data_IF_932368255951
#
_entry.id   IF_932368255951
#
_cell.length_a   1.000
_cell.length_b   1.000
_cell.length_c   1.000
_cell.angle_alpha   90.00
_cell.angle_beta   90.00
_cell.angle_gamma   90.00
#
_symmetry.space_group_name_H-M   'P 1'
#
loop_
_entity.id
_entity.type
_entity.pdbx_description
1 polymer ?
#
# COMPACT_ATOMS: atom_id res chain seq x y z
N UNK A 1 17.39 -23.15 1.70
CA UNK A 1 17.11 -21.84 0.55
C UNK A 1 15.65 -22.45 0.27
N UNK A 2 15.03 -20.66 -0.28
CA UNK A 2 13.69 -21.01 -1.13
C UNK A 2 13.07 -22.14 -2.14
N UNK A 3 12.52 -22.32 -2.56
CA UNK A 3 11.62 -22.80 -4.29
C UNK A 3 10.84 -22.43 -4.13
N UNK A 4 10.65 -22.47 -5.64
CA UNK A 4 9.71 -22.04 -6.88
C UNK A 4 9.57 -22.83 -7.87
N UNK A 5 8.25 -22.62 -8.85
CA UNK A 5 7.76 -24.06 -9.37
C UNK A 5 8.45 -23.04 -11.11
N UNK A 6 9.09 -22.05 -10.91
CA UNK A 6 9.59 -21.11 -12.24
C UNK A 6 10.86 -20.92 -12.53
N UNK A 7 12.05 -21.56 -11.27
CA UNK A 7 12.97 -21.17 -10.95
C UNK A 7 14.10 -21.17 -12.55
N UNK A 8 15.16 -20.35 -12.56
CA UNK A 8 16.53 -20.31 -14.20
C UNK A 8 17.22 -21.63 -13.77
N UNK A 9 17.99 -21.93 -14.69
CA UNK A 9 18.67 -23.03 -15.01
C UNK A 9 19.68 -23.20 -13.44
N UNK A 10 20.52 -21.92 -13.09
CA UNK A 10 21.28 -21.81 -12.10
C UNK A 10 20.92 -22.24 -10.52
N UNK A 11 19.46 -21.98 -10.89
CA UNK A 11 18.57 -21.78 -9.60
C UNK A 11 18.31 -23.31 -9.15
N UNK A 12 17.81 -23.81 -10.20
CA UNK A 12 16.42 -24.74 -10.00
C UNK A 12 16.72 -25.97 -9.49
N UNK A 13 18.35 -26.85 -9.53
CA UNK A 13 18.71 -27.84 -9.37
C UNK A 13 19.10 -27.85 -7.77
N UNK A 14 19.63 -26.29 -7.01
CA UNK A 14 19.73 -26.21 -5.90
C UNK A 14 18.69 -25.57 -4.88
N UNK A 15 17.66 -24.42 -5.62
CA UNK A 15 16.68 -24.97 -4.66
C UNK A 15 15.91 -25.46 -3.98
N UNK A 16 15.15 -25.09 -2.75
CA UNK A 16 14.68 -25.90 -2.00
C UNK A 16 15.09 -27.12 -1.02
N UNK A 17 16.80 -26.88 -1.41
CA UNK A 17 17.48 -27.84 -0.43
C UNK A 17 18.35 -26.87 0.76
N UNK A 18 19.22 -27.54 1.89
CA UNK A 18 19.61 -27.53 2.90
C UNK A 18 21.38 -27.34 2.21
N UNK A 19 21.54 -25.81 1.83
CA UNK A 19 22.89 -25.19 1.29
C UNK A 19 23.75 -24.52 2.08
N UNK A 20 25.36 -24.83 1.84
CA UNK A 20 26.22 -24.08 2.65
C UNK A 20 26.47 -22.61 1.97
N UNK A 21 26.25 -21.53 2.68
CA UNK A 21 26.99 -20.43 2.21
C UNK A 21 28.02 -20.02 2.25
N UNK A 22 29.47 -20.80 2.29
CA UNK A 22 30.67 -20.79 2.17
C UNK A 22 31.42 -22.03 0.83
N UNK A 23 32.36 -21.46 0.31
CA UNK A 23 32.74 -22.01 -0.75
C UNK A 23 33.35 -23.40 -0.16
N UNK A 24 33.65 -24.23 -0.91
CA UNK A 24 34.01 -26.06 -0.51
C UNK A 24 35.31 -26.42 0.13
N UNK A 25 36.44 -25.39 -0.32
CA UNK A 25 37.21 -24.47 0.80
C UNK A 25 37.43 -24.05 1.86
N UNK A 26 36.42 -24.10 2.12
CA UNK A 26 36.08 -23.23 3.71
C UNK A 26 36.19 -23.97 4.91
N UNK A 27 36.59 -23.67 5.76
CA UNK A 27 36.77 -24.88 7.23
C UNK A 27 35.20 -25.03 7.49
N UNK A 28 34.28 -24.06 7.35
CA UNK A 28 33.11 -24.54 8.09
C UNK A 28 32.44 -25.31 7.11
N UNK A 29 33.01 -25.24 5.99
CA UNK A 29 31.88 -26.11 4.84
C UNK A 29 31.37 -28.01 5.27
N UNK A 30 30.07 -27.98 5.08
CA UNK A 30 29.79 -29.07 5.27
C UNK A 30 29.45 -29.99 4.25
N UNK A 31 30.05 -31.08 4.15
CA UNK A 31 30.26 -32.33 3.01
C UNK A 31 28.59 -32.60 2.76
N UNK A 32 28.07 -32.56 3.72
CA UNK A 32 26.84 -33.18 3.49
C UNK A 32 25.23 -32.19 2.01
N UNK A 33 25.82 -30.81 2.25
CA UNK A 33 25.39 -30.23 1.37
C UNK A 33 26.18 -29.60 0.42
N UNK A 34 25.15 -29.08 -0.60
CA UNK A 34 26.11 -28.38 -1.88
C UNK A 34 26.14 -27.13 -1.43
N UNK A 35 27.35 -25.83 -2.05
CA UNK A 35 27.26 -24.67 -1.85
C UNK A 35 27.03 -23.83 -2.76
N UNK A 36 26.10 -22.91 -2.18
CA UNK A 36 25.85 -21.79 -3.20
C UNK A 36 27.10 -21.37 -4.40
N UNK A 37 28.11 -21.68 -3.92
CA UNK A 37 29.25 -21.15 -4.78
C UNK A 37 29.80 -22.61 -6.32
N UNK A 38 28.99 -22.74 -6.17
CA UNK A 38 29.18 -24.13 -6.54
C UNK A 38 27.90 -23.89 -8.28
N UNK A 39 27.51 -23.01 -7.72
CA UNK A 39 25.75 -22.32 -8.45
C UNK A 39 26.13 -20.91 -8.95
N UNK A 40 26.96 -20.25 -9.06
CA UNK A 40 28.02 -19.27 -9.71
C UNK A 40 27.35 -18.30 -8.35
N UNK A 41 27.07 -18.43 -7.34
CA UNK A 41 26.96 -17.66 -6.14
C UNK A 41 28.44 -15.88 -6.49
N UNK A 42 27.75 -14.79 -6.15
CA UNK A 42 28.62 -13.78 -6.41
C UNK A 42 29.35 -13.34 -7.91
N UNK A 43 28.18 -14.23 -9.09
CA UNK A 43 27.96 -13.82 -10.41
C UNK A 43 26.60 -13.48 -10.52
N UNK A 44 26.55 -12.55 -11.45
CA UNK A 44 24.86 -11.32 -12.16
C UNK A 44 24.41 -12.68 -12.30
N UNK A 45 24.94 -13.32 -13.29
CA UNK A 45 23.71 -14.79 -13.07
C UNK A 45 23.98 -15.96 -12.61
N UNK A 46 24.13 -16.37 -11.95
CA UNK A 46 24.33 -16.90 -10.73
C UNK A 46 23.55 -17.42 -9.57
N UNK A 47 23.52 -18.07 -8.62
CA UNK A 47 22.23 -17.98 -7.44
C UNK A 47 22.01 -17.02 -6.35
N UNK A 48 21.17 -16.68 -6.03
CA UNK A 48 21.24 -15.20 -5.63
C UNK A 48 21.61 -13.72 -6.43
N UNK A 49 22.17 -14.22 -7.47
CA UNK A 49 22.41 -12.77 -8.39
C UNK A 49 21.02 -12.14 -8.73
N UNK A 50 21.25 -11.26 -9.76
CA UNK A 50 20.41 -10.18 -10.79
C UNK A 50 18.77 -10.78 -10.89
N UNK A 51 17.89 -10.46 -10.47
CA UNK A 51 16.25 -10.84 -10.96
C UNK A 51 16.15 -12.81 -10.57
N UNK A 52 17.14 -12.51 -9.12
CA UNK A 52 16.19 -13.96 -8.31
C UNK A 52 15.49 -13.32 -7.25
N UNK A 53 14.92 -14.88 -6.94
CA UNK A 53 13.72 -14.56 -5.74
C UNK A 53 13.96 -15.03 -4.84
N UNK A 54 15.11 -16.20 -4.66
CA UNK A 54 15.26 -17.39 -3.81
C UNK A 54 16.15 -16.40 -2.54
N UNK A 55 15.56 -17.37 -1.42
CA UNK A 55 15.83 -16.25 -0.10
C UNK A 55 16.32 -17.06 0.49
N UNK A 56 17.56 -17.06 1.75
CA UNK A 56 17.80 -18.45 2.48
C UNK A 56 17.58 -18.23 3.76
N UNK A 57 16.90 -19.38 4.19
CA UNK A 57 16.70 -19.57 5.62
C UNK A 57 18.09 -20.05 6.38
N UNK A 58 17.93 -19.45 7.55
CA UNK A 58 19.09 -20.09 8.40
C UNK A 58 18.52 -21.76 8.85
N UNK A 59 19.62 -22.65 8.92
CA UNK A 59 19.37 -24.42 9.18
C UNK A 59 20.62 -24.81 9.94
N UNK A 60 20.03 -25.25 11.45
CA UNK A 60 20.62 -25.69 12.00
C UNK A 60 20.36 -27.23 11.98
N UNK A 61 21.94 -27.92 11.71
CA UNK A 61 21.94 -29.26 11.51
C UNK A 61 21.35 -30.70 12.68
N UNK A 62 20.47 -31.24 12.78
CA UNK A 62 20.15 -32.09 13.88
C UNK A 62 19.02 -31.29 14.92
N UNK A 63 19.02 -29.77 14.84
CA UNK A 63 17.68 -29.09 15.39
C UNK A 63 16.82 -28.83 14.39
N UNK A 64 16.62 -28.73 12.86
CA UNK A 64 15.82 -28.05 11.97
C UNK A 64 15.64 -29.41 11.14
N UNK A 65 14.23 -29.13 10.23
CA UNK A 65 13.70 -30.43 9.21
C UNK A 65 13.83 -29.54 8.10
N UNK A 66 14.39 -30.14 7.09
CA UNK A 66 14.08 -29.18 5.49
C UNK A 66 12.25 -29.57 5.00
N UNK A 67 11.71 -28.71 5.60
CA UNK A 67 10.22 -29.04 5.15
C UNK A 67 9.85 -28.32 3.44
N UNK A 68 10.73 -27.57 2.98
CA UNK A 68 10.64 -26.73 1.57
C UNK A 68 10.10 -27.84 0.79
N UNK A 69 9.34 -27.25 -0.19
CA UNK A 69 8.77 -28.06 -1.64
C UNK A 69 9.71 -28.04 -2.59
N UNK A 70 9.83 -29.47 -2.74
CA UNK A 70 10.88 -29.50 -4.01
C UNK A 70 9.93 -29.67 -5.29
N UNK A 71 10.50 -29.25 -6.37
CA UNK A 71 10.33 -29.12 -7.52
C UNK A 71 10.91 -30.00 -8.43
N UNK A 72 10.45 -30.46 -9.56
CA UNK A 72 11.46 -31.18 -10.64
C UNK A 72 12.23 -29.58 -11.24
N UNK A 73 13.69 -30.22 -11.40
CA UNK A 73 14.45 -28.62 -12.36
C UNK A 73 14.09 -28.53 -13.31
N UNK A 74 14.18 -29.31 -14.31
CA UNK A 74 13.66 -29.09 -15.76
C UNK A 74 12.14 -28.51 -15.95
N UNK A 75 11.57 -29.21 -14.78
CA UNK A 75 9.71 -28.20 -14.94
C UNK A 75 10.23 -26.62 -14.82
N UNK A 76 10.91 -26.80 -13.53
CA UNK A 76 10.85 -25.21 -13.23
C UNK A 76 11.95 -24.34 -13.86
N UNK A 77 12.84 -25.10 -15.01
CA UNK A 77 13.37 -24.00 -16.08
C UNK A 77 12.28 -23.93 -17.45
N UNK A 78 11.59 -25.55 -17.66
CA UNK A 78 10.80 -24.63 -18.35
C UNK A 78 9.80 -23.58 -18.23
N UNK A 79 9.27 -24.00 -17.22
CA UNK A 79 7.75 -22.57 -16.27
C UNK A 79 8.74 -21.07 -16.63
N UNK A 80 10.06 -21.23 -15.85
CA UNK A 80 10.72 -20.03 -16.00
C UNK A 80 10.73 -19.42 -17.36
N UNK A 81 10.81 -20.16 -18.72
CA UNK A 81 11.48 -19.80 -19.98
C UNK A 81 9.85 -19.25 -20.39
N UNK A 82 8.92 -20.07 -20.08
CA UNK A 82 7.74 -19.49 -20.37
C UNK A 82 6.95 -18.06 -19.72
N UNK A 83 7.52 -18.09 -19.06
CA UNK A 83 6.94 -16.54 -17.53
C UNK A 83 8.15 -15.86 -18.48
N UNK A 84 9.23 -16.26 -18.71
CA UNK A 84 10.39 -15.10 -19.39
C UNK A 84 9.72 -14.33 -20.78
N UNK A 85 9.03 -15.42 -21.43
CA UNK A 85 8.78 -15.11 -23.01
C UNK A 85 6.91 -13.99 -22.45
N UNK A 86 6.40 -14.62 -21.71
CA UNK A 86 5.24 -13.93 -20.99
C UNK A 86 5.62 -12.28 -20.21
N UNK A 87 6.89 -12.58 -20.17
CA UNK A 87 7.33 -10.57 -19.75
C UNK A 87 8.07 -9.94 -20.91
N UNK A 88 8.40 -10.66 -22.18
CA UNK A 88 8.68 -10.14 -23.11
C UNK A 88 7.66 -9.12 -24.13
N UNK A 89 6.26 -10.39 -23.89
CA UNK A 89 5.15 -9.10 -24.46
C UNK A 89 4.94 -8.49 -23.31
N UNK A 90 4.80 -8.60 -22.21
CA UNK A 90 4.09 -7.58 -21.38
C UNK A 90 5.13 -6.35 -21.29
N UNK A 91 6.13 -6.24 -21.57
CA UNK A 91 7.10 -5.13 -22.01
C UNK A 91 7.20 -4.44 -23.38
N UNK A 92 6.95 -5.41 -23.92
CA UNK A 92 6.84 -5.07 -25.46
C UNK A 92 5.09 -4.04 -25.50
N UNK A 93 4.49 -4.12 -24.90
CA UNK A 93 2.66 -3.42 -24.47
C UNK A 93 3.38 -2.35 -23.68
N UNK A 94 3.96 -2.27 -22.62
CA UNK A 94 4.17 -1.11 -22.21
C UNK A 94 5.53 -0.23 -22.67
N UNK A 95 5.85 -0.40 -23.78
CA UNK A 95 7.22 0.22 -24.84
C UNK A 95 5.79 0.88 -26.11
N UNK A 96 5.03 0.36 -26.19
CA UNK A 96 3.96 0.72 -26.95
C UNK A 96 3.04 1.60 -26.66
N UNK A 97 2.65 1.46 -25.57
CA UNK A 97 1.86 2.52 -24.21
C UNK A 97 3.00 3.61 -24.60
N UNK A 98 4.09 3.67 -24.17
CA UNK A 98 5.04 4.75 -23.62
C UNK A 98 4.85 5.74 -25.30
N UNK A 99 5.12 4.85 -25.95
CA UNK A 99 5.07 5.74 -27.38
C UNK A 99 3.87 6.55 -27.78
N UNK A 100 2.75 5.55 -27.56
CA UNK A 100 1.54 6.01 -27.94
C UNK A 100 1.08 7.51 -26.85
N UNK A 101 1.74 7.58 -25.59
CA UNK A 101 1.60 8.54 -24.53
C UNK A 101 2.52 9.76 -25.34
N UNK A 102 3.83 9.59 -25.73
CA UNK A 102 4.42 10.75 -26.61
C UNK A 102 4.36 11.19 -28.20
N UNK A 103 3.19 9.91 -28.78
CA UNK A 103 2.54 10.90 -29.83
C UNK A 103 0.68 11.59 -29.69
N UNK A 104 0.76 11.18 -28.44
CA UNK A 104 -0.43 12.24 -27.94
C UNK A 104 0.26 13.37 -27.60
N UNK A 105 1.50 13.58 -27.27
CA UNK A 105 1.95 15.13 -25.94
C UNK A 105 2.60 15.56 -27.53
N UNK A 106 2.36 14.96 -28.86
CA UNK A 106 3.50 15.82 -30.62
C UNK A 106 1.77 15.68 -30.84
N UNK A 107 0.44 15.56 -30.89
CA UNK A 107 -0.90 15.66 -31.36
C UNK A 107 -0.35 14.98 -32.62
N UNK A 108 0.50 13.99 -33.32
CA UNK A 108 0.56 13.01 -34.15
C UNK A 108 -0.77 12.35 -34.20
N UNK A 109 -1.85 12.35 -35.04
CA UNK A 109 -3.07 11.60 -35.40
C UNK A 109 -2.72 10.34 -36.10
N UNK A 110 -1.58 10.14 -36.71
CA UNK A 110 -1.18 9.17 -37.96
C UNK A 110 -0.80 8.19 -36.87
N UNK A 111 0.38 8.76 -35.82
CA UNK A 111 0.91 7.70 -34.74
C UNK A 111 0.35 7.32 -34.21
N UNK A 112 -0.47 8.30 -33.22
CA UNK A 112 -1.85 7.87 -32.42
C UNK A 112 -2.45 6.55 -32.78
N UNK A 113 -3.15 6.73 -33.89
CA UNK A 113 -3.69 5.06 -34.70
C UNK A 113 -3.00 4.19 -34.58
N UNK A 114 -1.29 4.50 -35.55
CA UNK A 114 -1.16 3.27 -36.10
C UNK A 114 -0.83 2.97 -34.71
N UNK A 115 -0.44 3.10 -33.39
CA UNK A 115 0.28 2.55 -32.12
C UNK A 115 -1.03 1.75 -31.17
N UNK A 116 -1.71 2.56 -31.49
CA UNK A 116 -3.28 2.06 -31.12
C UNK A 116 -3.35 0.26 -31.53
N UNK A 117 -3.32 0.36 -33.00
CA UNK A 117 -3.61 -0.54 -33.53
C UNK A 117 -2.35 -1.69 -32.76
N UNK A 118 -0.91 -0.83 -32.83
CA UNK A 118 -0.09 -2.23 -32.29
C UNK A 118 -0.19 -2.68 -31.13
N UNK A 119 -0.95 -1.62 -29.93
CA UNK A 119 -1.04 -2.08 -28.82
C UNK A 119 -2.01 -3.69 -28.92
N UNK A 120 -3.06 -3.21 -29.66
CA UNK A 120 -4.47 -4.16 -29.51
C UNK A 120 -3.53 -5.45 -30.39
N UNK A 121 -3.01 -4.90 -31.25
CA UNK A 121 -1.98 -6.51 -31.70
C UNK A 121 -1.15 -7.28 -31.18
N UNK A 122 -0.40 -6.37 -29.78
CA UNK A 122 0.65 -6.67 -29.14
C UNK A 122 -0.15 -7.57 -27.63
N UNK A 123 -1.35 -7.26 -27.10
CA UNK A 123 -2.26 -7.81 -25.72
C UNK A 123 -2.70 -8.80 -26.75
N UNK A 124 -3.27 -8.83 -28.27
CA UNK A 124 -3.90 -10.21 -28.88
C UNK A 124 -2.99 -11.63 -28.87
N UNK A 125 -1.49 -10.92 -29.38
CA UNK A 125 -0.50 -12.19 -29.20
C UNK A 125 -0.40 -12.72 -27.82
N UNK A 126 -0.44 -11.46 -26.50
CA UNK A 126 0.16 -12.30 -25.36
C UNK A 126 -1.37 -12.89 -24.66
N UNK A 127 -2.46 -13.02 -25.00
CA UNK A 127 -3.55 -13.37 -25.08
C UNK A 127 -3.26 -15.04 -25.25
N UNK A 128 -3.85 -14.57 -26.72
CA UNK A 128 -3.23 -16.12 -27.45
C UNK A 128 -1.74 -17.18 -26.96
N UNK A 129 -0.76 -16.48 -26.61
CA UNK A 129 0.39 -17.17 -26.06
C UNK A 129 -0.20 -17.93 -24.53
N UNK A 130 -0.70 -17.62 -23.93
CA UNK A 130 -1.03 -17.33 -22.54
C UNK A 130 -2.30 -18.63 -22.74
N UNK A 131 -2.79 -18.49 -23.26
CA UNK A 131 -4.26 -19.58 -24.13
C UNK A 131 -3.09 -21.08 -23.97
N UNK A 132 -2.49 -20.70 -25.76
CA UNK A 132 -1.78 -21.58 -26.14
C UNK A 132 -1.14 -22.62 -25.52
N UNK A 133 -0.16 -21.72 -24.68
CA UNK A 133 0.29 -22.34 -23.24
C UNK A 133 -0.45 -22.95 -22.49
N UNK A 134 -1.40 -22.91 -21.83
CA UNK A 134 -2.02 -23.05 -20.47
C UNK A 134 -3.28 -24.75 -21.52
N UNK A 135 -3.45 -24.73 -22.81
CA UNK A 135 -3.74 -25.20 -23.17
C UNK A 135 -2.87 -26.93 -23.55
N UNK A 136 -1.66 -26.16 -23.31
CA UNK A 136 -0.86 -27.58 -23.69
C UNK A 136 -0.77 -28.70 -22.02
N UNK A 137 -1.13 -28.08 -20.95
CA UNK A 137 -0.47 -28.16 -19.28
C UNK A 137 -2.15 -28.99 -18.91
N UNK A 138 -3.02 -28.63 -19.49
CA UNK A 138 -4.44 -29.10 -19.84
C UNK A 138 -5.15 -28.54 -17.97
N UNK A 139 -6.56 -28.95 -18.16
CA UNK A 139 -7.37 -28.14 -17.22
C UNK A 139 -6.85 -28.15 -15.47
N UNK A 140 -5.73 -28.97 -15.06
CA UNK A 140 -5.66 -28.82 -14.00
C UNK A 140 -5.25 -27.84 -13.11
N UNK A 141 -4.23 -26.58 -13.78
CA UNK A 141 -3.74 -25.47 -13.24
C UNK A 141 -3.36 -24.66 -14.96
N UNK A 142 -3.62 -23.35 -14.50
CA UNK A 142 -3.17 -22.43 -15.37
C UNK A 142 -1.27 -21.71 -14.70
N UNK A 143 -0.93 -22.11 -15.94
CA UNK A 143 1.35 -21.68 -15.42
C UNK A 143 1.27 -20.33 -15.64
N UNK A 144 0.61 -19.43 -17.18
CA UNK A 144 1.03 -18.19 -17.08
C UNK A 144 -0.79 -17.36 -16.92
N UNK A 145 -0.39 -16.83 -16.12
CA UNK A 145 -1.88 -16.04 -16.26
C UNK A 145 -1.60 -14.14 -16.39
N UNK A 146 -2.78 -13.76 -17.30
CA UNK A 146 -2.48 -12.18 -17.80
C UNK A 146 -1.97 -11.45 -16.71
N UNK A 147 -1.26 -10.34 -16.38
CA UNK A 147 -1.17 -9.68 -15.30
C UNK A 147 -1.41 -8.19 -15.86
N UNK A 148 -2.59 -7.71 -15.41
CA UNK A 148 -2.87 -6.10 -16.62
C UNK A 148 -1.96 -5.04 -15.95
N UNK A 149 -1.49 -5.25 -14.40
CA UNK A 149 -0.52 -3.56 -13.77
C UNK A 149 1.08 -4.16 -14.31
N UNK A 150 1.24 -5.28 -15.07
CA UNK A 150 2.73 -5.09 -16.24
C UNK A 150 2.19 -4.70 -17.28
N UNK A 151 1.90 -4.64 -17.27
CA UNK A 151 0.98 -3.87 -19.37
C UNK A 151 1.53 -2.23 -18.56
N UNK A 152 0.94 -1.65 -17.63
CA UNK A 152 0.68 -0.29 -17.46
C UNK A 152 2.06 0.41 -17.25
N UNK A 153 1.77 1.54 -17.94
CA UNK A 153 3.29 2.98 -18.15
C UNK A 153 3.22 3.76 -16.93
N UNK A 154 2.15 3.67 -16.27
CA UNK A 154 2.41 4.35 -15.17
C UNK A 154 1.91 3.35 -13.65
N UNK A 155 2.58 3.73 -12.81
CA UNK A 155 2.74 2.97 -11.87
C UNK A 155 1.29 3.93 -11.18
N UNK A 156 0.21 3.46 -10.82
CA UNK A 156 -0.84 3.76 -10.35
C UNK A 156 -0.27 3.45 -8.94
N UNK A 157 0.42 4.64 -7.96
CA UNK A 157 0.67 4.45 -6.86
C UNK A 157 -1.02 4.00 -6.35
N UNK A 158 -1.23 3.09 -5.65
CA UNK A 158 -2.13 2.61 -4.96
C UNK A 158 -2.81 3.98 -4.02
N UNK A 159 -3.52 4.72 -4.61
CA UNK A 159 -4.29 6.01 -3.98
C UNK A 159 -4.22 5.36 -2.87
N UNK A 160 -3.75 5.85 -1.89
CA UNK A 160 -3.90 5.03 -0.09
C UNK A 160 -5.31 5.97 -0.07
N UNK A 161 -6.00 5.21 0.20
CA UNK A 161 -7.61 5.30 -0.43
C UNK A 161 -7.71 6.85 0.50
N UNK A 162 -7.93 7.99 -0.34
CA UNK A 162 -8.42 9.17 1.11
C UNK A 162 -10.45 8.44 1.08
N UNK A 163 -10.38 7.87 0.33
CA UNK A 163 -12.04 7.61 0.73
C UNK A 163 -12.28 6.13 1.56
N UNK A 164 -11.23 5.50 1.94
CA UNK A 164 -11.85 5.14 3.13
C UNK A 164 -11.91 5.73 4.18
N UNK A 165 -12.75 6.23 4.48
CA UNK A 165 -13.05 6.60 5.50
C UNK A 165 -12.93 5.95 7.21
N UNK A 166 -12.11 6.20 8.64
CA UNK A 166 -11.99 5.56 9.31
C UNK A 166 -13.48 4.94 9.24
N UNK A 167 -13.78 4.08 10.63
CA UNK A 167 -14.67 3.38 11.21
C UNK A 167 -15.36 4.78 12.11
N UNK A 168 -14.26 5.35 12.71
CA UNK A 168 -15.34 6.60 13.48
C UNK A 168 -15.13 7.28 12.35
N UNK A 169 -14.75 7.95 11.72
CA UNK A 169 -15.27 9.09 10.39
C UNK A 169 -16.80 8.54 9.76
N UNK A 170 -17.05 7.23 9.77
CA UNK A 170 -18.06 6.84 8.89
C UNK A 170 -19.39 6.91 10.44
N UNK A 171 -19.02 6.66 11.33
CA UNK A 171 -19.60 7.13 12.60
C UNK A 171 -20.23 8.41 12.56
N UNK A 172 -19.54 9.28 12.03
CA UNK A 172 -20.07 10.31 12.62
C UNK A 172 -20.35 11.18 11.51
N UNK A 173 -20.26 10.73 9.77
CA UNK A 173 -21.05 10.81 8.94
C UNK A 173 -22.19 10.23 9.06
N UNK A 174 -22.56 9.03 10.03
CA UNK A 174 -23.76 8.30 9.66
C UNK A 174 -24.72 9.26 10.94
N UNK A 175 -24.21 9.55 12.09
CA UNK A 175 -24.87 10.16 13.30
C UNK A 175 -25.24 11.88 12.34
N UNK A 176 -25.10 11.92 11.43
CA UNK A 176 -24.96 13.69 10.95
C UNK A 176 -26.29 13.36 9.89
N UNK A 177 -25.99 12.29 9.25
CA UNK A 177 -27.08 12.06 7.89
C UNK A 177 -28.21 11.49 8.77
N UNK A 178 -28.65 10.76 9.97
CA UNK A 178 -29.20 10.20 10.48
C UNK A 178 -29.89 11.36 11.33
N UNK A 179 -29.39 12.95 11.47
CA UNK A 179 -30.56 13.90 12.11
C UNK A 179 -30.11 13.89 13.51
N UNK A 180 -29.05 12.49 13.93
CA UNK A 180 -28.97 12.89 15.96
C UNK A 180 -28.08 13.66 16.38
N UNK A 181 -26.86 14.23 15.45
CA UNK A 181 -25.72 15.06 15.47
C UNK A 181 -26.71 16.79 14.62
N UNK A 182 -26.49 17.85 15.22
CA UNK A 182 -26.33 18.88 14.89
C UNK A 182 -25.75 19.41 13.56
N UNK A 183 -25.99 20.36 12.78
CA UNK A 183 -25.12 20.76 11.82
C UNK A 183 -24.55 22.38 12.23
N UNK A 184 -25.26 22.77 13.23
CA UNK A 184 -24.93 24.21 13.82
C UNK A 184 -24.03 24.38 14.90
N UNK A 185 -23.30 25.37 15.25
CA UNK A 185 -22.98 25.79 16.56
C UNK A 185 -23.81 26.56 17.38
N UNK A 186 -23.77 25.84 18.64
CA UNK A 186 -24.99 26.57 19.15
C UNK A 186 -24.27 27.68 20.15
N UNK A 187 -24.74 29.06 20.21
CA UNK A 187 -23.63 29.98 20.68
C UNK A 187 -23.68 29.81 22.12
N UNK A 188 -24.86 29.48 22.67
CA UNK A 188 -24.42 29.55 24.11
C UNK A 188 -23.15 28.94 24.60
N UNK A 189 -23.61 27.64 23.91
CA UNK A 189 -22.11 26.40 24.37
C UNK A 189 -20.88 26.89 23.83
N UNK A 190 -20.84 27.97 22.84
CA UNK A 190 -19.57 28.33 22.26
C UNK A 190 -18.87 29.22 22.96
N UNK A 191 -19.90 30.16 23.50
CA UNK A 191 -19.68 31.82 23.80
C UNK A 191 -18.10 31.43 25.38
N UNK A 192 -18.30 30.41 26.02
CA UNK A 192 -17.68 30.19 27.21
C UNK A 192 -15.97 29.52 26.31
N UNK A 193 -15.85 29.40 25.40
CA UNK A 193 -14.59 28.89 24.86
C UNK A 193 -14.50 29.75 22.88
N UNK A 194 -15.04 31.47 23.54
CA UNK A 194 -13.80 32.33 22.40
C UNK A 194 -13.53 33.18 23.69
N UNK A 195 -12.00 34.15 22.83
CA UNK A 195 -11.61 34.62 22.81
C UNK A 195 -11.95 35.72 24.35
N UNK A 196 -12.97 36.69 23.77
CA UNK A 196 -13.64 37.55 24.15
C UNK A 196 -14.59 36.91 25.94
N UNK A 197 -15.02 36.16 25.41
CA UNK A 197 -16.01 35.80 26.78
C UNK A 197 -15.88 34.36 26.87
N UNK A 198 -14.72 34.07 27.22
CA UNK A 198 -14.36 33.09 27.83
C UNK A 198 -14.57 32.85 28.93
N UNK A 199 -14.72 31.98 30.32
CA UNK A 199 -15.09 31.61 31.31
C UNK A 199 -13.65 30.96 32.04
N UNK A 200 -12.96 31.21 33.10
CA UNK A 200 -11.90 31.43 33.72
C UNK A 200 -11.89 29.69 33.59
N UNK A 201 -10.99 29.13 33.63
CA UNK A 201 -10.48 27.57 33.63
C UNK A 201 -11.30 27.04 32.13
N UNK A 202 -11.12 27.60 30.78
CA UNK A 202 -11.41 27.30 29.70
C UNK A 202 -10.86 27.14 28.71
N UNK A 203 -10.57 26.88 27.35
CA UNK A 203 -9.45 26.82 26.90
C UNK A 203 -10.69 27.76 25.46
N UNK A 204 -10.03 28.17 25.04
CA UNK A 204 -10.39 29.05 23.49
C UNK A 204 -10.19 29.44 22.63
N UNK A 205 -11.00 29.77 20.94
CA UNK A 205 -10.67 30.02 19.84
C UNK A 205 -10.32 31.48 20.29
N UNK A 206 -9.46 31.80 19.26
CA UNK A 206 -9.38 33.36 19.42
C UNK A 206 -10.74 34.11 18.56
N UNK A 207 -10.47 35.26 18.33
CA UNK A 207 -11.65 35.78 18.13
C UNK A 207 -11.99 36.70 16.87
N UNK A 208 -10.77 35.93 15.78
CA UNK A 208 -10.78 35.81 14.86
C UNK A 208 -11.52 34.89 14.10
N UNK A 209 -11.62 33.47 15.06
CA UNK A 209 -12.11 32.24 13.72
C UNK A 209 -13.25 32.20 14.54
N UNK A 210 -13.94 31.74 13.25
CA UNK A 210 -15.65 31.42 12.83
C UNK A 210 -15.50 30.06 12.83
N UNK A 211 -16.24 29.30 14.57
CA UNK A 211 -16.41 27.98 14.99
C UNK A 211 -17.33 27.03 13.42
N UNK A 212 -18.44 28.33 12.70
CA UNK A 212 -19.29 27.64 12.30
C UNK A 212 -18.14 27.26 10.90
N UNK A 213 -17.53 28.03 10.55
CA UNK A 213 -16.25 27.54 9.26
C UNK A 213 -15.66 26.30 9.93
N UNK A 214 -15.58 26.49 10.84
CA UNK A 214 -14.44 25.63 11.07
C UNK A 214 -15.07 23.90 11.20
N UNK A 215 -16.11 24.22 11.46
CA UNK A 215 -17.83 22.72 11.99
C UNK A 215 -17.90 22.40 10.08
N UNK A 216 -17.97 23.16 9.51
CA UNK A 216 -18.31 23.28 8.36
C UNK A 216 -17.44 22.18 7.47
N UNK A 217 -15.84 22.53 7.61
CA UNK A 217 -14.86 22.43 7.37
C UNK A 217 -14.37 21.41 7.56
N UNK A 218 -14.45 20.87 8.80
CA UNK A 218 -13.65 19.94 9.49
C UNK A 218 -13.88 18.02 9.80
N UNK A 219 -15.79 18.72 10.54
CA UNK A 219 -16.91 17.33 10.89
C UNK A 219 -16.24 16.62 10.02
N UNK A 220 -16.06 14.91 10.45
CA UNK A 220 -16.29 14.09 9.99
C UNK A 220 -14.84 13.41 9.62
N UNK A 221 -13.92 14.92 9.85
CA UNK A 221 -12.29 14.32 9.48
C UNK A 221 -11.38 13.64 10.59
N UNK A 222 -12.10 13.90 11.66
CA UNK A 222 -11.36 13.75 12.36
C UNK A 222 -11.40 12.05 13.03
N UNK A 223 -11.09 11.82 14.49
CA UNK A 223 -11.31 10.56 14.96
C UNK A 223 -12.37 10.60 16.19
N UNK A 224 -12.30 9.70 16.61
CA UNK A 224 -13.57 9.30 17.91
C UNK A 224 -13.09 8.16 18.68
N UNK A 225 -12.93 8.47 19.99
CA UNK A 225 -12.72 7.55 20.89
C UNK A 225 -13.98 6.30 20.84
N UNK A 226 -13.62 5.07 20.80
CA UNK A 226 -14.60 3.82 21.61
C UNK A 226 -14.31 3.50 22.78
N UNK A 227 -14.74 3.84 23.38
CA UNK A 227 -14.72 2.69 24.80
C UNK A 227 -15.86 1.97 25.43
N UNK A 228 -15.78 0.32 24.80
CA UNK A 228 -17.47 0.24 24.63
C UNK A 228 -18.01 0.70 23.50
N UNK A 229 -18.96 1.83 23.79
CA UNK A 229 -19.18 3.07 23.23
C UNK A 229 -18.98 4.04 22.43
N UNK A 230 -18.76 4.75 21.35
CA UNK A 230 -18.56 5.45 20.52
C UNK A 230 -18.95 6.75 21.22
N UNK A 231 -17.87 7.48 21.50
CA UNK A 231 -18.25 8.96 22.40
C UNK A 231 -18.50 9.75 20.71
N UNK A 232 -19.10 11.03 22.03
CA UNK A 232 -19.86 12.47 21.09
C UNK A 232 -18.53 13.31 20.56
N UNK A 233 -17.28 13.02 21.07
CA UNK A 233 -16.26 13.98 21.08
C UNK A 233 -15.35 13.41 19.96
N UNK A 234 -15.48 14.48 18.65
CA UNK A 234 -14.38 14.17 17.32
C UNK A 234 -13.10 14.87 17.97
N UNK A 235 -11.74 14.70 16.99
CA UNK A 235 -11.07 15.54 17.68
C UNK A 235 -10.28 15.67 16.36
N UNK A 236 -9.66 16.77 15.93
CA UNK A 236 -9.55 16.92 14.65
C UNK A 236 -8.04 18.38 14.47
N UNK A 237 -6.99 17.74 13.80
CA UNK A 237 -5.79 18.86 13.63
C UNK A 237 -6.54 19.80 12.61
N UNK A 238 -6.87 21.08 12.67
CA UNK A 238 -6.88 22.35 11.79
C UNK A 238 -5.52 22.57 11.13
N UNK A 239 -5.85 23.35 9.91
CA UNK A 239 -4.43 23.79 8.99
C UNK A 239 -3.84 25.29 9.66
N UNK A 240 -4.15 25.57 11.15
CA UNK A 240 -3.77 26.26 11.03
C UNK A 240 -3.43 26.61 12.91
N UNK A 241 -3.35 27.83 13.68
CA UNK A 241 -3.46 28.20 15.25
C UNK A 241 -4.83 28.52 15.22
N UNK A 242 -6.06 28.10 15.94
CA UNK A 242 -7.01 28.19 15.97
C UNK A 242 -7.62 29.07 17.54
N UNK A 243 -6.47 28.46 18.61
CA UNK A 243 -6.64 29.14 19.93
C UNK A 243 -5.81 28.57 20.62
N UNK A 244 -5.93 28.69 21.84
CA UNK A 244 -5.18 28.08 22.97
C UNK A 244 -6.00 27.27 24.00
N UNK A 245 -5.20 26.29 24.67
CA UNK A 245 -5.45 25.03 25.27
C UNK A 245 -5.10 25.72 26.77
N UNK A 246 -6.25 25.93 27.63
CA UNK A 246 -6.42 26.53 28.80
C UNK A 246 -5.51 25.17 29.98
N UNK A 247 -5.30 24.06 30.23
CA UNK A 247 -4.49 22.94 31.05
C UNK A 247 -2.79 23.50 30.85
N UNK A 248 -3.07 23.63 28.75
CA UNK A 248 -1.41 23.70 28.84
C UNK A 248 -0.82 25.46 28.78
N UNK A 249 -1.76 26.05 28.28
CA UNK A 249 -1.12 27.88 28.17
C UNK A 249 -0.76 27.88 26.15
N UNK A 250 -0.59 26.35 25.72
CA UNK A 250 -0.12 26.50 24.41
C UNK A 250 -1.15 26.78 23.26
N UNK A 251 -0.70 27.97 21.84
CA UNK A 251 -1.41 27.72 21.45
C UNK A 251 -1.66 26.48 20.13
N UNK A 252 -2.72 26.17 19.98
CA UNK A 252 -2.80 25.01 19.19
C UNK A 252 -3.60 24.54 17.95
N UNK A 253 -3.70 24.07 17.25
CA UNK A 253 -3.86 23.66 15.76
C UNK A 253 -4.94 22.61 15.78
N UNK A 254 -5.32 21.90 17.14
CA UNK A 254 -6.14 21.41 17.25
C UNK A 254 -7.43 21.16 17.97
N UNK A 255 -8.36 20.66 17.29
CA UNK A 255 -10.12 20.95 17.84
C UNK A 255 -10.78 19.88 18.63
N UNK A 256 -11.72 20.45 19.17
CA UNK A 256 -12.50 18.84 19.84
C UNK A 256 -13.84 19.48 19.87
N UNK A 257 -14.66 18.85 18.51
CA UNK A 257 -15.95 18.81 18.60
C UNK A 257 -16.57 17.81 19.33
N UNK A 258 -17.68 18.80 19.94
CA UNK A 258 -18.43 18.52 20.87
C UNK A 258 -20.23 17.90 19.93
N UNK A 259 -20.02 16.58 19.76
CA UNK A 259 -21.49 16.56 18.86
C UNK A 259 -22.56 16.60 19.80
N UNK A 260 -23.80 17.14 19.19
CA UNK A 260 -25.10 16.79 19.74
C UNK A 260 -26.40 17.34 19.09
N UNK A 261 -27.34 16.63 19.14
CA UNK A 261 -28.64 17.59 18.22
C UNK A 261 -28.45 18.64 18.48
N UNK A 262 -28.91 19.88 19.51
CA UNK A 262 -28.71 21.07 19.76
C UNK A 262 -27.44 21.65 20.41
N UNK A 263 -26.76 21.22 20.49
CA UNK A 263 -25.98 21.54 21.73
C UNK A 263 -24.02 21.64 20.79
N UNK A 264 -24.42 21.45 19.89
CA UNK A 264 -22.69 21.23 19.39
C UNK A 264 -21.89 22.42 18.95
N UNK A 265 -20.93 22.43 20.21
CA UNK A 265 -19.45 23.28 20.37
C UNK A 265 -18.06 23.04 19.89
N UNK A 266 -17.33 23.92 19.77
CA UNK A 266 -15.58 23.33 19.29
C UNK A 266 -14.92 24.05 20.67
N UNK A 267 -13.93 22.78 21.05
CA UNK A 267 -12.99 23.70 22.36
C UNK A 267 -12.01 23.24 21.74
N UNK A 268 -10.75 23.93 21.76
CA UNK A 268 -9.38 23.72 21.25
C UNK A 268 -9.16 23.07 22.40
N UNK A 269 -8.03 22.21 22.03
CA UNK A 269 -7.40 21.28 22.97
C UNK A 269 -5.56 21.27 22.82
N UNK A 270 -4.84 20.75 23.57
CA UNK A 270 -3.49 19.38 23.37
C UNK A 270 -3.98 18.31 23.02
N UNK A 271 -3.59 17.69 21.64
CA UNK A 271 -3.87 16.26 21.42
C UNK A 271 -3.22 15.49 22.89
N UNK A 272 -3.51 14.45 22.80
CA UNK A 272 -3.05 13.21 23.99
C UNK A 272 -2.14 12.66 22.96
N UNK A 273 -0.99 11.94 23.82
CA UNK A 273 -0.08 10.65 23.38
C UNK A 273 -0.26 9.79 22.47
N UNK A 274 -0.55 9.76 21.11
CA UNK A 274 -1.53 8.90 20.58
C UNK A 274 -2.86 9.78 19.21
N UNK A 275 -2.95 11.22 18.92
CA UNK A 275 -3.85 11.28 18.48
C UNK A 275 -2.92 12.15 17.43
N UNK A 276 -1.82 12.25 17.57
CA UNK A 276 -1.25 12.41 16.69
C UNK A 276 -0.88 11.88 15.77
N UNK A 277 -1.23 9.79 15.94
CA UNK A 277 -0.73 8.71 14.77
C UNK A 277 -2.34 8.60 14.04
N UNK A 278 -3.46 9.35 14.72
CA UNK A 278 -4.48 8.60 14.26
C UNK A 278 -5.45 9.94 13.47
N UNK A 279 -4.64 11.17 12.90
CA UNK A 279 -4.99 11.79 12.10
C UNK A 279 -4.18 11.87 11.08
N UNK A 280 -3.38 11.26 10.50
CA UNK A 280 -2.66 11.16 9.50
C UNK A 280 -2.98 9.98 8.54
#
# INVERSE_FOLDING_TARGET
MSSYPNSRETCAYIQGKVVNIVPTNDPNYNDKYDSIYNHGYGEPAGTLGINCRHKLFPFTSGVNVNNMTQYNPKEAIRNGNLRQKQRYYERSIRDAKKRLKIAEELEDEQMITRTKTLISARQKKLREYIKETNKLYGKNHDILIRDYDREQITYKKKKLDQSNKTESQKYVEAKIKSSQWGTKINPEKQAPHMGSTKLEGKSYLYDSEDPQELLDKYVGKGHINKKGLWDNREVVEVDHIVGVDYNSGMKTRWIKIHHSKKRTHIVPIKPKDGDDNNAR
#
